data_IF_743705607616
#
_entry.id   IF_743705607616
#
_cell.length_a   1.000
_cell.length_b   1.000
_cell.length_c   1.000
_cell.angle_alpha   90.00
_cell.angle_beta   90.00
_cell.angle_gamma   90.00
#
_symmetry.space_group_name_H-M   'P 1'
#
loop_
_entity.id
_entity.type
_entity.pdbx_description
1 polymer ?
#
# COMPACT_ATOMS: atom_id res chain seq x y z
N UNK A 1 -10.43 20.21 2.40
CA UNK A 1 -9.16 19.83 3.71
C UNK A 1 -8.45 18.95 2.75
N UNK A 2 -7.19 18.97 2.61
CA UNK A 2 -6.17 18.36 1.33
C UNK A 2 -5.67 17.01 2.30
N UNK A 3 -5.69 15.81 1.54
CA UNK A 3 -5.11 14.91 1.91
C UNK A 3 -4.02 14.46 0.93
N UNK A 4 -3.31 13.72 1.43
CA UNK A 4 -2.29 13.00 0.47
C UNK A 4 -2.35 11.45 0.56
N UNK A 5 -3.03 10.44 -0.27
CA UNK A 5 -3.43 9.58 -0.22
C UNK A 5 -2.50 7.98 -0.59
N UNK A 6 -1.31 9.10 -1.95
CA UNK A 6 -0.30 8.51 -2.13
C UNK A 6 0.54 7.82 -0.80
N UNK A 7 0.72 6.55 -0.91
CA UNK A 7 1.54 5.67 -0.12
C UNK A 7 3.12 6.01 -0.01
N UNK A 8 3.66 5.46 1.28
CA UNK A 8 4.66 5.16 1.25
C UNK A 8 4.99 3.98 2.07
N UNK A 9 5.83 2.77 1.84
CA UNK A 9 5.78 1.15 2.33
C UNK A 9 7.22 0.86 2.61
N UNK A 10 7.65 0.26 3.87
CA UNK A 10 8.72 -0.44 3.91
C UNK A 10 8.34 -2.04 4.24
N UNK A 11 8.85 -3.04 3.78
CA UNK A 11 8.67 -4.29 4.22
C UNK A 11 10.54 -4.50 4.75
N UNK A 12 10.70 -5.64 5.31
CA UNK A 12 11.56 -5.93 6.33
C UNK A 12 11.77 -7.68 6.31
N UNK A 13 12.67 -8.47 6.26
CA UNK A 13 12.86 -9.94 6.36
C UNK A 13 13.93 -10.19 6.37
N UNK A 14 13.94 -11.06 7.99
CA UNK A 14 14.56 -11.24 8.98
C UNK A 14 14.94 -12.94 8.69
N UNK A 15 16.38 -13.15 8.77
CA UNK A 15 16.48 -14.33 9.20
C UNK A 15 15.57 -15.26 10.37
N UNK A 16 14.98 -16.41 10.09
CA UNK A 16 14.56 -16.99 11.49
C UNK A 16 15.43 -17.08 12.77
N UNK A 17 16.38 -17.80 12.47
CA UNK A 17 17.71 -17.94 13.13
C UNK A 17 17.74 -16.79 14.08
N UNK A 18 17.86 -15.65 13.80
CA UNK A 18 17.72 -14.43 14.61
C UNK A 18 16.16 -14.48 15.80
N UNK A 19 15.66 -14.87 15.58
CA UNK A 19 14.14 -15.03 15.76
C UNK A 19 13.10 -14.77 15.42
N UNK A 20 11.69 -13.95 16.05
CA UNK A 20 10.57 -13.62 16.23
C UNK A 20 10.79 -12.25 15.87
N UNK A 21 10.22 -11.26 14.64
CA UNK A 21 9.95 -9.92 14.83
C UNK A 21 8.89 -9.37 15.96
N UNK A 22 8.08 -10.68 16.31
CA UNK A 22 6.55 -9.86 16.60
C UNK A 22 7.42 -9.57 18.01
N UNK A 23 8.33 -10.78 18.71
CA UNK A 23 8.66 -10.82 19.53
C UNK A 23 9.94 -9.58 19.86
N UNK A 24 11.09 -9.79 19.12
CA UNK A 24 11.39 -8.28 19.24
C UNK A 24 10.82 -7.08 18.86
N UNK A 25 10.02 -6.80 18.31
CA UNK A 25 9.48 -5.34 18.08
C UNK A 25 7.98 -5.41 19.81
N UNK A 26 7.54 -6.35 20.49
CA UNK A 26 7.24 -6.26 20.87
C UNK A 26 6.95 -4.73 22.19
N UNK A 27 7.53 -4.37 22.62
CA UNK A 27 7.96 -3.30 23.56
C UNK A 27 8.64 -2.13 23.00
N UNK A 28 8.70 -1.94 21.30
CA UNK A 28 8.69 -0.95 20.92
C UNK A 28 7.70 -0.28 19.34
N UNK A 29 6.79 -1.27 19.10
CA UNK A 29 5.84 -1.33 17.89
C UNK A 29 5.07 0.18 18.14
N UNK A 30 5.02 0.56 19.18
CA UNK A 30 4.15 1.95 19.61
C UNK A 30 5.28 2.82 18.85
N UNK A 31 6.60 3.20 19.61
CA UNK A 31 7.45 3.77 18.80
C UNK A 31 7.99 3.78 17.57
N UNK A 32 7.87 2.51 16.88
CA UNK A 32 8.23 2.52 15.29
C UNK A 32 6.99 2.80 14.73
N UNK A 33 5.64 2.94 15.37
CA UNK A 33 4.49 4.10 14.47
C UNK A 33 4.90 5.17 14.75
N UNK A 34 4.97 5.84 16.31
CA UNK A 34 4.98 7.12 16.29
C UNK A 34 6.54 7.91 15.67
N UNK A 35 7.02 6.74 15.00
CA UNK A 35 8.15 7.48 14.49
C UNK A 35 7.94 7.70 13.12
N UNK A 36 7.12 7.31 12.51
CA UNK A 36 5.99 8.21 10.85
C UNK A 36 5.34 8.68 11.44
N UNK A 37 5.19 9.23 12.68
CA UNK A 37 3.86 10.58 12.99
C UNK A 37 2.36 10.13 12.77
N UNK A 38 2.57 8.36 13.44
CA UNK A 38 1.34 8.35 13.36
C UNK A 38 1.16 7.16 14.61
N UNK A 39 0.12 6.66 14.82
CA UNK A 39 -0.47 6.43 16.10
C UNK A 39 -1.17 4.84 15.74
N UNK A 40 -1.61 4.18 16.57
CA UNK A 40 -1.92 2.69 16.24
C UNK A 40 -3.48 3.33 17.24
N UNK A 41 -4.68 2.61 16.14
CA UNK A 41 -5.68 3.08 16.34
C UNK A 41 -6.32 1.43 17.07
N UNK A 42 -6.45 0.49 16.13
CA UNK A 42 -6.66 -0.81 16.95
C UNK A 42 -5.82 -1.48 16.02
N UNK A 43 -6.13 -3.18 17.01
CA UNK A 43 -5.39 -4.24 16.20
C UNK A 43 -6.35 -6.00 15.77
N UNK A 44 -5.94 -6.42 15.43
CA UNK A 44 -6.15 -7.85 15.19
C UNK A 44 -4.68 -8.49 15.37
N UNK A 45 -5.15 -10.14 15.95
CA UNK A 45 -3.86 -10.95 15.55
C UNK A 45 -4.23 -12.38 15.69
N UNK A 46 -3.50 -13.02 14.67
CA UNK A 46 -3.78 -14.37 14.63
C UNK A 46 -2.45 -15.75 15.10
N UNK A 47 -2.51 -16.58 14.55
CA UNK A 47 -0.82 -17.26 14.86
C UNK A 47 -0.23 -16.80 14.29
N UNK A 48 0.03 -16.25 12.97
CA UNK A 48 0.68 -15.98 12.36
C UNK A 48 1.28 -14.42 12.04
N UNK A 49 0.32 -14.02 12.40
CA UNK A 49 0.21 -12.51 12.11
C UNK A 49 -0.15 -11.76 13.11
N UNK A 50 0.89 -10.60 13.66
CA UNK A 50 -0.56 -9.00 14.21
C UNK A 50 -0.36 -8.17 13.03
N UNK A 51 -1.76 -7.26 13.21
CA UNK A 51 -2.13 -6.47 12.18
C UNK A 51 -2.72 -5.14 12.81
N UNK A 52 -2.57 -4.34 12.39
CA UNK A 52 -2.68 -2.79 13.50
C UNK A 52 -3.24 -1.67 12.60
N UNK A 53 -4.48 -1.44 12.24
CA UNK A 53 -4.54 0.10 12.06
C UNK A 53 -4.39 1.35 12.69
N UNK A 54 -3.66 2.00 11.87
CA UNK A 54 -2.92 3.36 12.24
C UNK A 54 -3.58 4.39 11.83
N UNK A 55 -3.22 5.39 12.52
CA UNK A 55 -4.09 6.83 11.84
C UNK A 55 -3.71 7.63 10.75
N UNK A 56 -2.79 6.91 9.99
CA UNK A 56 -2.01 7.04 8.65
C UNK A 56 -1.92 6.03 7.48
N UNK A 57 -2.69 5.03 8.18
CA UNK A 57 -2.66 3.01 7.39
C UNK A 57 -2.58 2.16 7.83
N UNK A 58 -1.67 1.48 7.74
CA UNK A 58 -1.32 -0.13 8.90
C UNK A 58 -0.14 -0.32 8.75
N UNK A 59 0.35 -1.45 9.70
CA UNK A 59 1.54 -2.57 10.28
C UNK A 59 1.05 -3.70 10.61
N UNK A 60 1.72 -4.57 9.38
CA UNK A 60 1.78 -5.78 9.60
C UNK A 60 2.94 -6.73 10.07
N UNK A 61 2.92 -7.26 10.81
CA UNK A 61 4.17 -8.22 12.04
C UNK A 61 4.02 -9.74 11.83
N UNK A 62 4.64 -10.39 11.01
CA UNK A 62 4.79 -12.08 11.30
C UNK A 62 6.31 -12.25 11.69
N UNK A 63 6.71 -13.49 11.95
CA UNK A 63 7.88 -13.75 12.76
C UNK A 63 8.92 -13.20 11.89
N UNK A 64 8.98 -13.71 10.45
CA UNK A 64 10.16 -13.07 9.52
C UNK A 64 9.96 -12.13 8.85
N UNK A 65 8.42 -11.56 9.01
CA UNK A 65 8.39 -10.20 7.72
C UNK A 65 7.67 -8.98 8.72
N UNK A 66 7.97 -7.85 8.54
CA UNK A 66 7.29 -6.93 8.30
C UNK A 66 6.94 -6.03 7.68
N UNK A 67 5.75 -5.45 7.28
CA UNK A 67 5.45 -4.52 6.22
C UNK A 67 4.74 -3.25 6.69
N UNK A 68 4.96 -2.24 6.86
CA UNK A 68 4.20 -0.83 7.55
C UNK A 68 4.64 -0.01 6.36
N UNK A 69 2.90 0.41 6.46
CA UNK A 69 2.47 1.53 4.80
C UNK A 69 2.16 2.57 5.65
N UNK A 70 2.44 3.71 5.12
CA UNK A 70 1.33 5.11 5.88
C UNK A 70 1.24 6.08 4.13
N UNK A 71 0.21 7.14 4.29
CA UNK A 71 -0.09 7.80 3.72
C UNK A 71 0.14 9.20 4.29
N UNK A 72 -0.73 10.56 4.16
CA UNK A 72 -0.22 11.99 4.07
C UNK A 72 0.68 12.29 4.50
N UNK A 73 1.64 13.20 5.16
CA UNK A 73 2.91 13.86 5.03
C UNK A 73 3.52 12.91 6.11
N UNK A 74 3.27 11.69 6.34
CA UNK A 74 3.77 10.67 7.68
C UNK A 74 5.48 10.72 7.15
N UNK A 75 6.61 10.74 7.62
CA UNK A 75 8.04 10.35 8.04
C UNK A 75 8.19 8.82 7.96
N UNK A 76 7.58 7.89 7.19
CA UNK A 76 7.77 6.62 6.80
C UNK A 76 9.07 6.09 7.17
N UNK A 77 10.08 6.86 6.73
CA UNK A 77 11.45 7.01 6.43
C UNK A 77 12.09 7.11 7.93
N UNK A 78 11.80 7.63 9.12
CA UNK A 78 12.26 7.49 10.42
C UNK A 78 11.63 6.35 10.86
N UNK A 79 10.70 6.18 10.73
CA UNK A 79 10.47 4.55 11.38
C UNK A 79 10.99 3.42 10.60
N UNK A 80 11.56 3.35 9.08
CA UNK A 80 12.02 2.29 8.61
C UNK A 80 13.55 2.27 9.29
N UNK A 81 13.91 3.74 9.14
CA UNK A 81 15.43 3.66 9.83
C UNK A 81 15.41 2.94 11.65
N UNK A 82 14.50 3.48 12.20
CA UNK A 82 14.63 2.98 13.74
C UNK A 82 14.14 1.81 13.74
N UNK A 83 13.13 1.17 12.83
CA UNK A 83 13.26 -0.57 12.26
C UNK A 83 14.56 -1.38 12.37
N UNK A 84 15.14 -0.67 11.61
CA UNK A 84 16.63 -1.40 10.80
C UNK A 84 17.18 -1.57 12.42
N UNK A 85 17.60 0.06 12.95
CA UNK A 85 19.04 0.37 13.76
C UNK A 85 18.00 -0.78 15.07
N UNK A 86 17.05 -0.89 15.44
CA UNK A 86 16.50 -2.26 15.95
C UNK A 86 16.50 -3.47 16.25
N UNK A 87 16.62 -3.87 14.58
CA UNK A 87 16.95 -5.48 14.44
C UNK A 87 17.73 -5.65 14.27
N UNK A 88 19.11 -4.40 13.83
CA UNK A 88 20.59 -4.88 13.48
C UNK A 88 20.77 -5.17 11.86
N UNK A 89 21.66 -4.22 10.82
CA UNK A 89 21.55 -5.22 9.72
C UNK A 89 21.82 -6.08 9.16
N UNK A 90 22.81 -6.85 10.19
CA UNK A 90 23.42 -7.88 9.84
C UNK A 90 21.86 -9.46 10.23
N UNK A 91 21.26 -8.97 11.03
CA UNK A 91 19.74 -9.95 11.22
C UNK A 91 18.94 -9.72 9.80
N UNK A 92 18.79 -8.88 9.03
CA UNK A 92 18.21 -8.53 7.49
C UNK A 92 18.46 -9.14 7.02
N UNK A 93 17.61 -9.77 6.10
CA UNK A 93 17.90 -10.71 4.91
C UNK A 93 17.73 -9.93 3.55
N UNK A 94 16.20 -9.40 3.66
CA UNK A 94 15.86 -8.18 2.26
C UNK A 94 15.14 -7.27 3.50
N UNK A 95 15.10 -5.77 2.65
CA UNK A 95 15.06 -4.42 2.89
C UNK A 95 14.31 -3.69 1.74
N UNK A 96 13.17 -3.54 1.72
CA UNK A 96 12.42 -2.34 0.38
C UNK A 96 11.68 -1.49 1.02
N UNK A 97 12.17 0.02 0.32
CA UNK A 97 11.10 1.21 0.60
C UNK A 97 10.67 1.20 -0.57
N UNK A 98 9.57 1.97 -0.93
CA UNK A 98 9.01 2.25 -1.92
C UNK A 98 7.86 3.10 -1.40
N UNK A 99 7.74 4.16 -2.71
CA UNK A 99 6.98 5.37 -2.79
C UNK A 99 6.30 5.73 -3.86
N UNK A 100 4.97 5.74 -4.11
CA UNK A 100 4.19 5.98 -4.99
C UNK A 100 4.46 7.29 -5.41
N UNK A 101 4.58 8.04 -6.60
CA UNK A 101 5.03 9.32 -6.71
C UNK A 101 3.51 9.80 -6.63
N UNK A 102 4.02 11.17 -5.74
CA UNK A 102 2.84 12.34 -5.27
C UNK A 102 2.44 12.97 -5.88
N UNK A 103 0.95 13.09 -4.76
CA UNK A 103 0.13 14.38 -6.27
C UNK A 103 0.67 15.64 -5.53
N UNK A 104 1.20 15.79 -4.50
CA UNK A 104 1.45 16.64 -3.85
C UNK A 104 3.52 17.16 -3.17
N UNK A 105 3.74 16.51 -4.23
CA UNK A 105 5.75 16.29 -3.56
C UNK A 105 6.05 17.29 -2.59
N UNK A 106 5.93 18.66 -3.00
CA UNK A 106 6.11 19.80 -2.52
C UNK A 106 5.67 19.93 -0.81
N UNK A 107 4.44 19.08 -0.56
CA UNK A 107 3.73 18.78 0.48
C UNK A 107 4.71 18.14 1.56
N UNK A 108 5.43 17.52 0.66
CA UNK A 108 6.18 16.18 1.76
C UNK A 108 7.42 16.45 2.52
N UNK A 109 7.85 16.10 3.52
CA UNK A 109 9.14 16.42 4.51
C UNK A 109 10.26 16.04 3.59
N UNK A 110 10.12 15.18 2.87
CA UNK A 110 11.44 14.43 2.23
C UNK A 110 10.95 14.03 0.46
N UNK A 111 11.69 14.14 -0.30
CA UNK A 111 12.13 13.51 -1.46
C UNK A 111 12.43 11.99 -1.28
N UNK A 112 12.25 11.14 -2.13
CA UNK A 112 12.20 9.38 -2.38
C UNK A 112 13.90 9.77 -2.50
N UNK A 113 14.89 10.48 -3.03
CA UNK A 113 16.08 10.47 -3.02
C UNK A 113 16.71 10.86 -1.65
N UNK A 114 16.28 11.66 -0.94
CA UNK A 114 16.71 11.86 0.25
C UNK A 114 16.80 11.15 1.54
N UNK A 115 15.65 10.01 0.97
CA UNK A 115 14.89 8.78 1.79
C UNK A 115 16.37 8.01 1.50
N UNK A 116 16.46 7.59 0.03
CA UNK A 116 17.51 6.84 -0.34
C UNK A 116 18.39 6.98 0.39
N UNK A 117 19.78 8.20 0.18
CA UNK A 117 21.10 8.89 0.91
C UNK A 117 20.40 8.40 2.19
N UNK A 118 19.65 8.44 3.36
CA UNK A 118 19.47 8.13 4.55
C UNK A 118 19.68 6.29 4.59
N UNK A 119 18.49 5.76 4.03
CA UNK A 119 18.83 4.36 4.08
C UNK A 119 19.88 3.79 3.18
N UNK A 120 20.90 4.46 2.54
CA UNK A 120 22.80 3.89 2.39
C UNK A 120 23.31 4.36 3.21
N UNK A 121 23.05 5.12 4.32
CA UNK A 121 23.85 4.76 5.48
C UNK A 121 23.97 3.78 6.37
N UNK A 122 22.72 2.95 6.51
CA UNK A 122 22.81 2.05 7.40
C UNK A 122 22.72 0.77 6.65
N UNK A 123 21.80 0.69 5.68
CA UNK A 123 21.80 -0.75 4.29
C UNK A 123 22.17 -0.07 3.36
N UNK A 124 22.54 -0.89 2.63
CA UNK A 124 23.26 -0.69 1.07
C UNK A 124 22.66 -1.61 0.21
N UNK A 125 22.00 -0.16 -0.43
CA UNK A 125 20.72 -1.10 -1.76
C UNK A 125 20.57 -0.35 -3.25
N UNK A 126 19.98 -0.89 -4.02
CA UNK A 126 19.50 0.27 -5.07
C UNK A 126 18.22 0.74 -4.86
N UNK A 127 17.98 1.86 -5.78
CA UNK A 127 17.20 2.88 -6.06
C UNK A 127 16.50 2.72 -7.64
N UNK A 128 15.57 2.62 -8.05
CA UNK A 128 14.90 2.69 -9.13
C UNK A 128 13.51 3.39 -9.05
N UNK A 129 13.30 3.86 -10.28
CA UNK A 129 12.19 4.44 -10.76
C UNK A 129 11.51 3.53 -11.67
N UNK A 130 9.68 2.67 -11.36
CA UNK A 130 9.53 2.33 -12.49
C UNK A 130 8.51 3.25 -13.28
N UNK A 131 8.21 3.39 -14.32
CA UNK A 131 7.45 4.04 -15.24
C UNK A 131 7.85 5.70 -15.70
N UNK A 132 6.96 6.62 -16.17
CA UNK A 132 7.53 7.92 -17.06
C UNK A 132 7.62 8.84 -15.76
N UNK A 133 8.58 9.43 -16.24
CA UNK A 133 9.51 10.84 -15.02
C UNK A 133 8.28 11.76 -15.12
N UNK A 134 7.88 11.98 -15.62
CA UNK A 134 6.58 13.21 -15.80
C UNK A 134 5.30 12.86 -15.73
N UNK A 135 4.89 11.29 -15.50
CA UNK A 135 3.74 10.63 -15.20
C UNK A 135 3.55 10.06 -13.86
N UNK A 136 2.87 8.80 -14.23
CA UNK A 136 2.93 8.02 -12.80
C UNK A 136 4.07 7.14 -13.11
N UNK A 137 4.13 6.98 -11.91
CA UNK A 137 5.64 6.13 -11.47
C UNK A 137 5.58 5.89 -9.91
N UNK A 138 6.21 4.38 -10.23
CA UNK A 138 6.74 3.77 -8.77
C UNK A 138 8.43 3.56 -8.13
N UNK A 139 8.34 4.50 -7.00
CA UNK A 139 10.01 4.61 -6.44
C UNK A 139 10.04 3.16 -5.32
N UNK A 140 10.71 2.34 -6.26
CA UNK A 140 11.73 1.22 -5.09
C UNK A 140 12.95 1.10 -5.22
N UNK A 141 13.31 0.89 -3.63
CA UNK A 141 14.57 1.00 -3.43
C UNK A 141 14.61 -0.77 -2.40
N UNK A 142 15.85 -1.34 -2.99
CA UNK A 142 15.70 -2.62 -2.35
C UNK A 142 17.18 -2.83 -1.98
N UNK A 143 17.14 -3.74 -0.95
CA UNK A 143 18.46 -4.16 -0.35
C UNK A 143 18.68 -6.04 -0.22
N UNK A 144 19.68 -6.77 -1.34
CA UNK A 144 19.08 -8.09 -0.52
C UNK A 144 20.33 -8.65 -0.01
N UNK A 145 20.41 -9.29 1.54
CA UNK A 145 21.25 -9.59 2.24
C UNK A 145 21.14 -11.44 2.29
N UNK A 146 21.19 -12.13 0.91
CA UNK A 146 21.30 -13.19 0.83
C UNK A 146 19.31 -13.89 1.49
N UNK A 147 18.85 -12.87 1.07
CA UNK A 147 17.09 -13.22 0.61
C UNK A 147 16.88 -14.36 -0.56
N UNK A 148 15.81 -15.08 -0.81
CA UNK A 148 15.50 -15.62 -2.41
C UNK A 148 13.88 -15.84 -1.96
N UNK A 149 12.81 -15.08 -2.41
CA UNK A 149 11.86 -15.11 -2.31
C UNK A 149 11.15 -16.74 -2.58
N UNK A 150 10.16 -16.87 -1.66
CA UNK A 150 9.97 -18.45 -2.36
C UNK A 150 8.90 -18.60 -3.15
N UNK A 151 8.76 -19.40 -4.24
CA UNK A 151 7.67 -19.60 -5.04
C UNK A 151 6.35 -18.93 -4.89
N UNK A 152 5.78 -19.28 -3.94
CA UNK A 152 4.91 -18.28 -3.07
C UNK A 152 4.43 -16.94 -2.70
N UNK A 153 6.10 -16.62 -2.68
CA UNK A 153 5.93 -15.52 -1.97
C UNK A 153 5.75 -14.28 -3.41
N UNK A 154 4.91 -13.42 -3.04
CA UNK A 154 3.92 -12.71 -4.22
C UNK A 154 3.04 -11.34 -3.52
N UNK A 155 3.13 -9.62 -4.00
CA UNK A 155 2.66 -8.76 -3.62
C UNK A 155 2.09 -8.62 -4.51
N UNK A 156 0.55 -7.98 -4.55
CA UNK A 156 -0.25 -6.94 -5.28
C UNK A 156 -0.75 -6.06 -4.77
N UNK A 157 -0.22 -5.14 -5.26
CA UNK A 157 -0.80 -3.30 -5.14
C UNK A 157 -1.79 -2.88 -6.46
N UNK A 158 -2.93 -2.48 -5.85
CA UNK A 158 -3.73 -1.82 -6.81
C UNK A 158 -3.92 -0.13 -6.40
N UNK A 159 -3.35 0.66 -7.16
CA UNK A 159 -3.94 1.84 -6.28
C UNK A 159 -5.22 2.48 -7.38
N UNK A 160 -6.06 3.23 -7.20
CA UNK A 160 -7.23 4.17 -7.95
C UNK A 160 -7.33 4.92 -7.84
N UNK A 161 -7.64 5.89 -8.45
CA UNK A 161 -7.54 7.43 -8.74
C UNK A 161 -8.92 7.69 -9.13
N UNK A 162 -9.60 9.30 -8.46
CA UNK A 162 -10.50 9.84 -9.23
C UNK A 162 -11.87 8.61 -9.60
N UNK A 163 -12.05 7.98 -7.93
CA UNK A 163 -13.00 7.17 -7.96
C UNK A 163 -14.61 7.77 -8.53
N UNK A 164 -15.50 7.01 -8.58
CA UNK A 164 -16.74 7.65 -9.25
C UNK A 164 -17.75 6.50 -9.05
N UNK A 165 -18.82 7.00 -8.71
CA UNK A 165 -20.21 6.24 -8.80
C UNK A 165 -20.82 6.35 -7.66
N UNK A 166 -21.75 5.49 -7.32
CA UNK A 166 -22.86 5.68 -5.51
C UNK A 166 -22.01 5.25 -4.99
N UNK A 167 -21.16 4.72 -4.45
CA UNK A 167 -19.70 4.13 -3.84
C UNK A 167 -18.82 5.17 -3.66
N UNK A 168 -18.49 5.87 -4.49
CA UNK A 168 -17.60 7.08 -3.99
C UNK A 168 -18.61 8.22 -3.47
N UNK A 169 -19.42 7.99 -3.74
CA UNK A 169 -20.31 9.35 -3.35
C UNK A 169 -21.03 9.39 -2.28
N UNK A 170 -21.38 7.45 -1.63
CA UNK A 170 -21.58 7.65 -0.25
C UNK A 170 -20.21 7.35 0.69
N UNK A 171 -18.97 7.04 0.42
CA UNK A 171 -17.55 6.93 0.98
C UNK A 171 -16.99 8.97 1.51
N UNK A 172 -17.45 9.71 0.25
CA UNK A 172 -16.91 11.12 0.55
C UNK A 172 -18.01 11.84 1.56
N UNK A 173 -19.26 11.08 1.45
CA UNK A 173 -20.35 11.76 2.51
C UNK A 173 -19.68 11.72 4.15
N UNK A 174 -20.36 12.72 4.73
CA UNK A 174 -20.15 12.72 6.07
C UNK A 174 -20.74 11.75 6.90
N UNK A 175 -21.93 10.89 6.57
CA UNK A 175 -22.16 9.90 7.38
C UNK A 175 -21.88 8.69 6.72
N UNK A 176 -20.79 8.47 7.23
CA UNK A 176 -20.23 6.55 7.07
C UNK A 176 -20.60 5.83 8.09
N UNK A 177 -20.84 4.72 7.59
CA UNK A 177 -21.32 3.47 8.43
C UNK A 177 -20.66 2.24 8.40
N UNK A 178 -19.83 1.46 9.04
CA UNK A 178 -19.39 -0.20 8.58
C UNK A 178 -19.35 -0.48 8.01
N UNK A 179 -20.82 -0.85 8.58
CA UNK A 179 -21.98 -2.08 8.00
C UNK A 179 -22.11 -1.42 6.52
N UNK A 180 -22.59 -0.58 6.75
CA UNK A 180 -22.74 -0.42 4.62
C UNK A 180 -21.98 0.18 3.73
N UNK A 181 -20.38 0.11 4.25
CA UNK A 181 -19.14 -0.03 3.58
C UNK A 181 -18.78 -0.78 3.30
N UNK A 182 -18.93 -2.16 4.13
CA UNK A 182 -18.59 -3.18 4.06
C UNK A 182 -19.39 -4.10 3.00
N UNK A 183 -21.09 -3.60 3.00
CA UNK A 183 -21.67 -4.26 1.88
C UNK A 183 -21.53 -3.76 0.57
N UNK A 184 -21.45 -2.22 0.44
CA UNK A 184 -20.58 -1.55 -0.81
C UNK A 184 -19.65 -2.01 -1.54
N UNK A 185 -18.76 -2.54 -0.71
CA UNK A 185 -17.48 -2.99 -1.24
C UNK A 185 -17.51 -4.36 -1.31
N UNK A 186 -18.68 -4.90 -0.81
CA UNK A 186 -18.45 -6.51 -1.31
C UNK A 186 -17.60 -7.13 -0.30
N UNK A 187 -16.68 -6.60 0.98
CA UNK A 187 -15.67 -7.15 1.98
C UNK A 187 -15.49 -8.69 2.18
N UNK A 188 -16.80 -9.01 2.44
CA UNK A 188 -17.38 -9.98 3.21
C UNK A 188 -17.77 -11.78 2.44
N UNK A 189 -17.84 -10.81 0.94
CA UNK A 189 -17.66 -11.77 -0.23
C UNK A 189 -16.40 -12.14 -0.71
N UNK A 190 -15.44 -11.03 -0.88
CA UNK A 190 -14.34 -11.06 -1.50
C UNK A 190 -13.34 -11.68 -0.13
N UNK A 191 -13.58 -11.57 0.61
CA UNK A 191 -12.24 -11.48 1.92
C UNK A 191 -13.38 -12.38 3.18
N UNK A 192 -14.06 -13.47 2.57
CA UNK A 192 -14.87 -14.64 3.49
C UNK A 192 -14.32 -15.32 4.47
N UNK A 193 -13.32 -15.52 4.66
CA UNK A 193 -12.65 -15.94 5.82
C UNK A 193 -11.16 -15.32 6.75
N UNK A 194 -11.27 -14.06 5.82
CA UNK A 194 -10.31 -13.10 6.92
C UNK A 194 -10.91 -12.42 8.24
N UNK A 195 -10.44 -12.70 9.17
CA UNK A 195 -10.80 -11.34 10.05
C UNK A 195 -10.08 -9.91 9.93
N UNK A 196 -11.42 -8.61 10.22
CA UNK A 196 -11.29 -8.10 9.98
C UNK A 196 -11.10 -6.63 10.86
N UNK A 197 -10.26 -5.93 10.77
CA UNK A 197 -10.20 -5.14 11.86
C UNK A 197 -10.65 -3.38 10.94
N UNK A 198 -11.30 -2.49 11.36
CA UNK A 198 -11.86 -1.93 10.47
C UNK A 198 -12.42 -0.33 11.12
N UNK A 199 -11.58 0.79 10.66
CA UNK A 199 -11.70 2.20 11.22
C UNK A 199 -12.37 3.33 10.16
N UNK A 200 -13.26 3.96 10.25
CA UNK A 200 -13.92 4.79 9.67
C UNK A 200 -13.48 6.50 10.09
N UNK A 201 -12.61 7.32 9.81
CA UNK A 201 -12.72 8.44 9.99
C UNK A 201 -13.31 9.76 9.71
N UNK A 202 -13.33 10.61 10.85
CA UNK A 202 -13.72 12.01 10.73
C UNK A 202 -13.31 13.09 9.63
N UNK A 203 -14.23 13.69 8.97
CA UNK A 203 -15.38 13.58 8.39
C UNK A 203 -15.75 12.71 7.42
N UNK A 204 -14.72 12.08 7.01
CA UNK A 204 -14.65 11.00 5.92
C UNK A 204 -13.21 10.15 5.97
N UNK A 205 -12.91 8.93 5.37
CA UNK A 205 -11.89 8.22 5.37
C UNK A 205 -11.98 6.47 5.94
N UNK A 206 -12.06 5.67 5.06
CA UNK A 206 -11.77 4.44 5.27
C UNK A 206 -10.40 3.50 5.44
N UNK A 207 -10.32 2.88 6.54
CA UNK A 207 -8.77 1.79 6.08
C UNK A 207 -9.75 0.49 7.09
N UNK A 208 -9.19 -0.52 6.37
CA UNK A 208 -9.52 -2.08 6.93
C UNK A 208 -8.21 -2.76 6.70
N UNK A 209 -8.22 -3.68 7.81
CA UNK A 209 -7.18 -5.03 7.96
C UNK A 209 -7.58 -6.24 7.60
N UNK A 210 -7.13 -7.30 7.14
CA UNK A 210 -7.14 -8.35 7.15
C UNK A 210 -6.50 -9.61 7.11
N UNK A 211 -6.50 -10.08 8.06
CA UNK A 211 -5.68 -11.26 8.12
C UNK A 211 -6.41 -12.24 7.95
N UNK A 212 -6.18 -13.78 7.29
CA UNK A 212 -6.10 -15.19 7.41
C UNK A 212 -4.80 -16.05 7.30
N UNK A 213 -4.59 -16.91 7.96
CA UNK A 213 -3.16 -17.77 7.97
C UNK A 213 -2.50 -16.78 7.50
N UNK A 214 -1.28 -17.06 6.74
CA UNK A 214 -0.43 -16.31 6.01
C UNK A 214 -0.73 -15.01 5.41
N UNK A 215 -2.34 -14.89 5.29
CA UNK A 215 -2.15 -13.86 4.49
C UNK A 215 -2.76 -12.83 5.01
N UNK A 216 -3.00 -11.41 4.07
CA UNK A 216 -3.50 -10.53 4.34
C UNK A 216 -3.67 -9.54 3.34
N UNK A 217 -4.62 -8.79 3.46
CA UNK A 217 -4.94 -7.37 2.55
C UNK A 217 -4.78 -5.91 3.60
N UNK A 218 -4.77 -4.91 2.72
CA UNK A 218 -5.42 -3.87 3.24
C UNK A 218 -5.70 -3.25 2.57
N UNK A 219 -6.97 -2.02 2.92
CA UNK A 219 -7.48 -1.47 1.76
C UNK A 219 -7.52 0.66 2.24
N UNK A 220 -7.20 0.85 2.01
CA UNK A 220 -7.13 2.46 2.69
C UNK A 220 -7.77 3.36 1.37
N UNK A 221 -8.58 4.55 2.10
CA UNK A 221 -9.91 5.02 1.23
C UNK A 221 -9.81 6.71 1.92
N UNK A 222 -9.17 7.39 0.19
CA UNK A 222 -9.36 8.82 0.75
C UNK A 222 -10.17 9.18 -0.33
N UNK A 223 -11.45 9.21 -0.08
CA UNK A 223 -12.77 9.85 -0.67
C UNK A 223 -12.65 11.42 -1.21
N UNK A 224 -12.07 12.09 -1.01
CA UNK A 224 -12.22 13.30 -1.71
C UNK A 224 -12.44 13.51 -2.64
N UNK A 225 -13.01 14.36 -3.24
CA UNK A 225 -13.83 14.64 -4.50
C UNK A 225 -12.95 15.06 -5.66
N UNK A 226 -11.96 15.89 -5.47
CA UNK A 226 -11.14 16.44 -5.95
C UNK A 226 -9.40 15.39 -6.37
N UNK A 227 -9.26 14.89 -5.65
CA UNK A 227 -7.78 13.98 -5.56
C UNK A 227 -8.44 12.55 -4.85
N UNK A 228 -9.28 12.17 -4.79
CA UNK A 228 -10.04 10.55 -4.00
C UNK A 228 -8.92 9.88 -4.99
N UNK A 229 -8.51 8.49 -4.02
CA UNK A 229 -7.29 7.62 -3.91
C UNK A 229 -7.70 6.59 -3.70
N UNK A 230 -7.48 5.39 -3.58
CA UNK A 230 -8.17 3.77 -2.94
C UNK A 230 -6.71 2.89 -2.98
N UNK A 231 -6.35 2.93 -2.30
CA UNK A 231 -5.51 1.34 -2.40
C UNK A 231 -5.93 0.14 -1.93
N UNK A 232 -5.33 -0.76 -2.88
CA UNK A 232 -5.32 -2.27 -1.85
C UNK A 232 -3.97 -2.86 -2.22
N UNK A 233 -3.58 -3.04 -1.03
CA UNK A 233 -2.41 -3.73 -0.91
C UNK A 233 -2.80 -5.72 -0.49
N UNK A 234 -2.25 -6.27 -0.97
CA UNK A 234 -2.49 -8.25 -0.60
C UNK A 234 -1.43 -9.47 -1.11
N UNK A 235 -1.13 -10.16 -0.49
CA UNK A 235 -0.60 -11.50 -1.08
C UNK A 235 -1.24 -12.75 -0.92
N UNK A 236 -2.11 -12.56 -1.60
CA UNK A 236 -3.52 -13.37 -1.84
C UNK A 236 -3.06 -13.98 -3.42
N UNK A 237 -3.55 -15.15 -3.59
CA UNK A 237 -3.28 -15.85 -4.93
C UNK A 237 -4.75 -15.26 -5.35
N UNK A 238 -4.40 -14.08 -6.18
CA UNK A 238 -5.66 -13.09 -7.38
C UNK A 238 -5.84 -14.00 -8.16
N UNK A 239 -5.21 -15.07 -8.84
CA UNK A 239 -5.66 -16.11 -9.96
C UNK A 239 -7.49 -17.22 -10.10
N UNK A 240 -7.25 -17.02 -9.27
CA UNK A 240 -8.96 -17.34 -9.24
C UNK A 240 -10.22 -16.41 -8.58
N UNK A 241 -9.62 -15.04 -8.20
CA UNK A 241 -9.88 -13.86 -7.05
C UNK A 241 -10.58 -12.85 -7.86
N UNK A 242 -11.77 -12.22 -8.02
CA UNK A 242 -12.57 -11.63 -8.72
C UNK A 242 -12.30 -10.12 -7.71
N UNK A 243 -11.35 -10.24 -6.65
CA UNK A 243 -10.93 -8.99 -6.13
C UNK A 243 -10.79 -7.39 -6.89
N UNK A 244 -9.95 -7.40 -7.92
CA UNK A 244 -9.47 -6.52 -8.78
C UNK A 244 -10.59 -6.39 -9.51
N UNK A 245 -11.09 -7.02 -10.09
CA UNK A 245 -12.23 -6.86 -11.50
C UNK A 245 -12.98 -5.81 -10.36
N UNK A 246 -13.30 -6.77 -9.02
CA UNK A 246 -14.82 -5.99 -8.45
C UNK A 246 -15.06 -4.55 -7.85
N UNK A 247 -13.63 -4.27 -7.26
CA UNK A 247 -13.05 -2.64 -6.83
C UNK A 247 -13.33 -2.07 -7.70
N UNK A 248 -12.82 -2.41 -9.29
CA UNK A 248 -12.65 -1.65 -10.44
C UNK A 248 -14.31 -1.21 -10.62
N UNK A 249 -14.95 -2.33 -10.65
CA UNK A 249 -16.61 -1.99 -11.19
C UNK A 249 -17.00 -1.29 -10.23
N UNK A 250 -16.61 -1.82 -8.94
CA UNK A 250 -17.65 -0.71 -7.68
C UNK A 250 -16.99 0.71 -7.77
N UNK A 251 -15.57 1.20 -7.54
CA UNK A 251 -14.82 2.41 -7.48
C UNK A 251 -14.51 3.07 -8.75
N UNK A 252 -15.25 2.44 -9.99
CA UNK A 252 -15.27 3.23 -11.32
C UNK A 252 -14.01 4.41 -11.59
N UNK A 253 -13.05 3.75 -10.94
CA UNK A 253 -11.59 5.09 -11.30
C UNK A 253 -11.56 5.41 -12.81
N UNK A 254 -10.90 6.69 -12.45
CA UNK A 254 -10.25 6.82 -13.95
C UNK A 254 -9.69 6.68 -14.34
N UNK A 255 -8.39 6.52 -13.47
CA UNK A 255 -7.21 5.86 -13.56
C UNK A 255 -6.67 5.06 -12.80
N UNK A 256 -6.13 3.60 -13.13
CA UNK A 256 -5.42 2.95 -11.58
C UNK A 256 -4.27 2.06 -12.09
N UNK A 257 -3.55 1.80 -11.31
CA UNK A 257 -1.89 1.20 -11.36
C UNK A 257 -2.12 0.00 -11.06
N UNK A 258 -1.94 -0.93 -11.51
CA UNK A 258 -1.28 -1.79 -10.73
C UNK A 258 0.26 -2.51 -10.47
N UNK A 259 0.54 -2.72 -9.18
CA UNK A 259 2.28 -3.60 -9.04
C UNK A 259 2.09 -4.45 -8.70
N UNK A 260 2.82 -5.42 -9.45
CA UNK A 260 3.03 -6.87 -9.23
C UNK A 260 4.57 -7.26 -8.31
N UNK A 261 4.20 -7.98 -7.48
CA UNK A 261 5.98 -8.42 -7.27
C UNK A 261 5.75 -10.25 -7.47
N UNK A 262 6.33 -10.72 -8.11
CA UNK A 262 6.55 -12.07 -8.62
C UNK A 262 4.95 -12.29 -9.34
N UNK A 263 3.52 -11.37 -9.64
CA UNK A 263 2.72 -11.39 -9.95
C UNK A 263 1.91 -10.80 -11.24
N UNK A 264 1.67 -11.02 -12.08
CA UNK A 264 1.31 -10.41 -13.19
C UNK A 264 -0.28 -10.45 -13.12
N UNK A 265 -0.61 -8.85 -13.73
CA UNK A 265 -2.32 -8.65 -13.95
C UNK A 265 -3.27 -10.34 -13.71
N UNK A 266 -3.78 -10.48 -13.46
CA UNK A 266 -4.91 -11.96 -13.30
C UNK A 266 -5.93 -11.27 -14.04
N UNK A 267 -6.12 -10.02 -14.91
CA UNK A 267 -7.57 -9.64 -15.46
C UNK A 267 -7.24 -9.40 -17.13
N UNK A 268 -8.39 -9.66 -17.58
CA UNK A 268 -8.56 -8.85 -19.10
C UNK A 268 -9.08 -7.74 -18.72
N UNK A 269 -8.87 -6.53 -19.44
CA UNK A 269 -9.01 -5.38 -19.61
C UNK A 269 -10.92 -5.31 -20.40
N UNK A 270 -11.32 -4.47 -20.09
CA UNK A 270 -12.61 -3.98 -20.44
C UNK A 270 -12.16 -3.32 -21.92
N UNK A 271 -13.20 -3.09 -22.75
CA UNK A 271 -12.91 -2.30 -23.75
C UNK A 271 -13.05 -0.69 -23.38
N UNK A 272 -13.52 -0.43 -22.24
CA UNK A 272 -13.89 1.13 -21.60
C UNK A 272 -12.39 1.79 -21.03
N UNK A 273 -11.31 0.75 -21.41
CA UNK A 273 -10.05 1.18 -20.67
C UNK A 273 -8.56 0.59 -21.20
N UNK A 274 -7.84 1.54 -21.36
CA UNK A 274 -6.62 1.19 -21.99
C UNK A 274 -5.41 1.42 -21.48
N UNK A 275 -4.40 0.76 -21.88
CA UNK A 275 -2.73 0.66 -21.16
C UNK A 275 -2.28 1.96 -21.55
N UNK A 276 -2.16 2.30 -20.51
CA UNK A 276 -1.08 4.19 -20.93
C UNK A 276 0.49 3.87 -20.65
N UNK A 277 1.01 2.44 -20.12
CA UNK A 277 2.13 2.06 -20.10
C UNK A 277 2.54 1.17 -19.06
N UNK A 278 3.68 -0.44 -18.90
CA UNK A 278 3.78 -0.95 -18.79
C UNK A 278 5.66 -1.23 -18.38
N UNK A 279 5.73 -1.65 -17.09
CA UNK A 279 7.15 -2.09 -16.99
C UNK A 279 7.13 -3.69 -16.56
N UNK A 280 8.56 -4.00 -16.56
CA UNK A 280 8.83 -5.25 -15.99
C UNK A 280 9.88 -5.47 -16.05
N UNK A 281 10.06 -5.06 -14.28
CA UNK A 281 11.67 -5.32 -13.87
C UNK A 281 12.12 -6.45 -13.08
N UNK A 282 13.39 -6.93 -12.92
CA UNK A 282 13.83 -7.56 -11.78
C UNK A 282 14.89 -7.05 -10.87
N UNK A 283 14.57 -7.38 -9.35
CA UNK A 283 15.18 -6.99 -8.55
C UNK A 283 16.37 -7.75 -8.11
N UNK A 284 17.60 -7.28 -7.45
CA UNK A 284 18.60 -8.25 -6.83
C UNK A 284 18.08 -8.97 -5.76
N UNK A 285 16.98 -8.28 -5.30
CA UNK A 285 16.10 -9.77 -4.02
C UNK A 285 15.74 -10.68 -5.08
N UNK A 286 15.36 -10.83 -5.99
CA UNK A 286 14.88 -11.87 -7.22
C UNK A 286 13.50 -11.71 -6.93
N UNK A 287 13.01 -10.58 -6.95
CA UNK A 287 11.18 -10.47 -7.11
C UNK A 287 11.30 -9.80 -9.05
N UNK A 288 10.58 -10.58 -9.35
CA UNK A 288 10.14 -9.55 -10.89
C UNK A 288 9.22 -8.69 -10.67
N UNK A 289 8.98 -7.38 -10.61
CA UNK A 289 8.13 -6.34 -10.44
C UNK A 289 7.51 -5.84 -11.99
N UNK A 290 6.31 -6.39 -12.33
CA UNK A 290 5.57 -6.18 -12.76
C UNK A 290 4.77 -4.75 -12.67
N UNK A 291 4.88 -3.39 -13.69
CA UNK A 291 4.08 -2.41 -13.18
C UNK A 291 3.13 -1.95 -14.53
N UNK A 292 1.60 -2.36 -14.52
CA UNK A 292 0.80 -1.26 -15.67
C UNK A 292 -0.04 0.14 -14.93
N UNK A 293 -0.21 0.70 -15.81
CA UNK A 293 -1.21 1.73 -15.62
C UNK A 293 -1.77 1.69 -16.69
N UNK A 294 -3.36 2.07 -16.11
CA UNK A 294 -4.37 2.18 -16.95
C UNK A 294 -5.44 3.66 -16.62
N UNK A 295 -6.18 3.81 -18.25
CA UNK A 295 -7.02 5.10 -17.95
C UNK A 295 -8.51 4.96 -18.50
N UNK A 296 -9.31 5.10 -18.10
CA UNK A 296 -10.81 5.42 -18.88
C UNK A 296 -11.01 5.77 -19.88
N UNK A 297 -11.29 5.31 -21.06
CA UNK A 297 -11.82 6.02 -22.01
C UNK A 297 -12.77 7.28 -20.88
N UNK A 298 -12.30 8.25 -21.35
CA UNK A 298 -13.25 9.63 -20.89
C UNK A 298 -12.82 10.97 -21.42
N UNK A 299 -13.81 11.54 -21.73
CA UNK A 299 -13.70 13.35 -22.03
C UNK A 299 -14.11 14.38 -20.88
N UNK A 300 -14.28 14.91 -20.20
CA UNK A 300 -14.52 15.90 -19.83
C UNK A 300 -15.04 17.10 -20.74
N UNK A 301 -15.69 17.67 -20.53
CA UNK A 301 -16.42 19.26 -20.75
C UNK A 301 -16.12 20.33 -19.58
N UNK A 302 -15.27 20.78 -19.87
CA UNK A 302 -14.83 22.02 -18.96
C UNK A 302 -15.26 23.09 -19.16
N UNK A 303 -15.92 23.51 -17.70
CA UNK A 303 -16.58 24.72 -17.15
C UNK A 303 -15.75 25.64 -17.25
N UNK A 304 -16.50 26.79 -17.17
CA UNK A 304 -15.28 28.45 -16.57
C UNK A 304 -15.68 28.25 -15.61
N UNK A 305 -16.72 27.63 -14.87
CA UNK A 305 -16.39 27.82 -13.44
C UNK A 305 -15.37 26.91 -12.09
N UNK A 306 -14.86 25.61 -13.04
CA UNK A 306 -14.12 24.43 -12.85
C UNK A 306 -12.00 25.57 -12.38
N UNK A 307 -12.46 26.69 -12.40
CA UNK A 307 -10.85 27.23 -13.05
C UNK A 307 -10.56 28.24 -11.77
N UNK A 308 -11.47 28.49 -10.56
CA UNK A 308 -11.47 29.31 -9.57
C UNK A 308 -10.77 28.53 -8.52
#
# INVERSE_FOLDING_TARGET
MFFEGSEKKFEVHINPAHGSLRCLLSDVKQQLVAQAGADILSSIKSEHCEAYVLSESSLFIWDNKLIMLTCGQSTLIESALFCIETIGVEHITAFSYQRKNECFAQLQPSTFLDDVKRLNQLIAGQARRIGKLDGHHHYVFSANHNFTPTAVDNTTELMMYHISGPTADYLAGSEQHIPTINQQLNLRRLFADFTLDQYAFKPYGYSVNGIFEQYYFTIHITPQPHNSYVSLETNLDLKNNHVISELLAILQPSHWDFVGFNRQLPITLSQAQYCTAQALIDTEQGYTIEVKQFQAHQTETLTIEHLN
#
